data_IF_224335067064
#
_entry.id   IF_224335067064
#
_cell.length_a   1.000
_cell.length_b   1.000
_cell.length_c   1.000
_cell.angle_alpha   90.00
_cell.angle_beta   90.00
_cell.angle_gamma   90.00
#
_symmetry.space_group_name_H-M   'P 1'
#
loop_
_entity.id
_entity.type
_entity.pdbx_description
1 polymer ?
#
# COMPACT_ATOMS: atom_id res chain seq x y z
N UNK A 1 10.97 3.60 20.54
CA UNK A 1 10.77 3.73 19.08
C UNK A 1 11.93 3.69 18.62
N UNK A 2 11.78 2.86 17.61
CA UNK A 2 12.49 2.02 16.64
C UNK A 2 14.27 2.82 16.10
N UNK A 3 15.11 2.82 16.02
CA UNK A 3 15.97 3.32 15.43
C UNK A 3 16.54 3.13 14.35
N UNK A 4 16.11 2.42 13.75
CA UNK A 4 16.55 1.69 12.22
C UNK A 4 16.25 3.10 11.45
N UNK A 5 14.65 3.43 11.51
CA UNK A 5 13.76 4.79 10.66
C UNK A 5 14.42 6.20 10.79
N UNK A 6 14.83 6.21 12.51
CA UNK A 6 15.43 7.75 12.38
C UNK A 6 16.70 7.57 11.82
N UNK A 7 17.72 6.16 12.13
CA UNK A 7 18.62 6.69 11.00
C UNK A 7 18.92 6.58 9.94
N UNK A 8 18.14 5.75 9.01
CA UNK A 8 17.95 6.18 7.31
C UNK A 8 17.67 7.24 7.31
N UNK A 9 16.43 8.38 7.79
CA UNK A 9 15.90 9.27 7.56
C UNK A 9 16.52 10.58 8.37
N UNK A 10 16.90 10.32 9.40
CA UNK A 10 17.52 11.31 10.43
C UNK A 10 18.78 11.95 9.85
N UNK A 11 20.15 11.11 9.80
CA UNK A 11 20.99 11.39 8.90
C UNK A 11 21.98 13.06 8.40
N UNK A 12 20.33 13.41 7.64
CA UNK A 12 21.05 14.75 7.23
C UNK A 12 20.52 16.24 8.74
N UNK A 13 20.01 15.58 9.86
CA UNK A 13 20.39 16.61 10.49
C UNK A 13 21.75 16.79 11.22
N UNK A 14 22.41 15.92 11.06
CA UNK A 14 23.80 15.98 11.28
C UNK A 14 24.40 17.00 10.23
N UNK A 15 24.32 17.29 9.27
CA UNK A 15 24.90 18.13 8.55
C UNK A 15 24.43 19.76 8.61
N UNK A 16 22.76 20.04 9.23
CA UNK A 16 22.27 20.79 9.62
C UNK A 16 21.10 20.74 10.76
N UNK A 17 21.17 21.39 11.63
CA UNK A 17 20.29 21.76 12.88
C UNK A 17 18.96 22.80 12.15
N UNK A 18 18.61 22.93 11.56
CA UNK A 18 17.92 24.20 11.13
C UNK A 18 16.88 23.59 9.80
N UNK A 19 16.69 24.48 9.59
CA UNK A 19 15.41 24.49 8.30
C UNK A 19 15.78 23.25 6.98
N UNK A 20 16.96 23.53 6.65
CA UNK A 20 17.98 22.50 6.15
C UNK A 20 17.99 21.21 6.30
N UNK A 21 18.61 20.64 7.41
CA UNK A 21 18.30 19.55 7.89
C UNK A 21 17.37 18.73 7.97
N UNK A 22 15.98 19.36 8.15
CA UNK A 22 14.16 18.96 8.61
C UNK A 22 14.21 18.70 7.10
N UNK A 23 14.11 19.75 6.19
CA UNK A 23 13.94 19.64 4.68
C UNK A 23 14.53 18.36 3.82
N UNK A 24 16.13 18.47 4.76
CA UNK A 24 16.88 17.22 3.92
C UNK A 24 16.49 15.85 4.94
N UNK A 25 15.78 15.62 5.63
CA UNK A 25 15.18 14.33 6.11
C UNK A 25 13.96 13.86 5.77
N UNK A 26 13.32 14.86 5.22
CA UNK A 26 12.10 14.70 4.45
C UNK A 26 12.19 14.33 3.15
N UNK A 27 13.28 15.16 2.52
CA UNK A 27 14.08 14.56 1.41
C UNK A 27 14.36 12.87 1.07
N UNK A 28 14.79 12.72 2.53
CA UNK A 28 15.45 11.70 2.59
C UNK A 28 14.37 9.95 2.41
N UNK A 29 13.27 10.48 3.53
CA UNK A 29 12.15 9.94 4.07
C UNK A 29 11.18 9.53 2.62
N UNK A 30 11.08 10.96 1.47
CA UNK A 30 10.53 10.73 0.07
C UNK A 30 11.14 9.94 -1.06
N UNK A 31 12.49 10.27 -0.46
CA UNK A 31 13.38 9.02 -1.41
C UNK A 31 13.32 7.49 -1.22
N UNK A 32 13.37 7.32 0.10
CA UNK A 32 12.90 5.79 0.67
C UNK A 32 11.45 5.46 0.42
N UNK A 33 10.32 6.11 0.32
CA UNK A 33 8.92 5.73 -0.25
C UNK A 33 9.23 5.30 -1.47
N UNK A 34 9.62 6.49 -2.41
CA UNK A 34 10.16 6.49 -4.28
C UNK A 34 10.33 5.06 -4.56
N UNK A 35 11.55 4.65 -3.79
CA UNK A 35 12.31 3.93 -3.97
C UNK A 35 11.60 2.50 -4.00
N UNK A 36 10.57 2.29 -3.02
CA UNK A 36 9.69 1.32 -2.69
C UNK A 36 8.52 1.27 -3.66
N UNK A 37 8.07 1.99 -4.02
CA UNK A 37 6.47 2.43 -4.99
C UNK A 37 7.36 2.11 -6.17
N UNK A 38 8.37 2.88 -6.53
CA UNK A 38 9.14 2.11 -7.89
C UNK A 38 9.38 0.95 -8.04
N UNK A 39 9.73 -0.06 -6.78
CA UNK A 39 10.32 -1.44 -7.11
C UNK A 39 8.91 -1.74 -7.32
N UNK A 40 7.55 -1.61 -6.50
CA UNK A 40 6.45 -2.18 -6.70
C UNK A 40 5.67 -2.17 -7.96
N UNK A 41 6.19 -1.08 -8.46
CA UNK A 41 5.36 -0.21 -9.85
C UNK A 41 6.23 -0.91 -11.06
N UNK A 42 7.42 -1.20 -10.56
CA UNK A 42 8.13 -2.37 -11.71
C UNK A 42 8.09 -3.78 -11.75
N UNK A 43 7.68 -4.38 -10.67
CA UNK A 43 7.10 -5.29 -10.55
C UNK A 43 5.87 -5.58 -10.91
N UNK A 44 4.66 -4.79 -10.84
CA UNK A 44 3.44 -4.81 -11.65
C UNK A 44 4.08 -4.93 -13.11
N UNK A 45 4.82 -3.99 -13.46
CA UNK A 45 4.80 -3.28 -15.03
C UNK A 45 5.25 -4.65 -15.58
N UNK A 46 6.28 -5.66 -14.80
CA UNK A 46 6.38 -7.03 -15.41
C UNK A 46 5.73 -8.13 -15.37
N UNK A 47 4.29 -7.48 -15.29
CA UNK A 47 2.88 -8.75 -14.72
C UNK A 47 2.97 -9.40 -15.86
N UNK A 48 2.12 -10.22 -16.61
CA UNK A 48 1.72 -10.47 -17.89
C UNK A 48 0.49 -9.74 -17.58
N UNK A 49 -0.65 -8.69 -18.99
CA UNK A 49 -1.55 -8.39 -18.93
C UNK A 49 -1.73 -7.02 -18.67
N UNK A 50 -2.94 -6.22 -19.07
CA UNK A 50 -3.62 -4.90 -19.02
C UNK A 50 -2.75 -3.81 -17.73
N UNK A 51 -1.80 -3.13 -18.47
CA UNK A 51 -1.27 -2.31 -17.41
C UNK A 51 -1.90 -1.28 -16.48
N UNK A 52 -2.68 -0.67 -16.99
CA UNK A 52 -3.82 0.38 -17.21
C UNK A 52 -4.80 -0.20 -15.32
N UNK A 53 -5.15 -1.48 -15.32
CA UNK A 53 -5.83 -2.06 -14.49
C UNK A 53 -4.84 -2.04 -13.78
N UNK A 54 -3.64 -2.84 -13.60
CA UNK A 54 -2.38 -3.07 -12.47
C UNK A 54 -2.10 -1.25 -12.00
N UNK A 55 -2.08 -0.77 -13.03
CA UNK A 55 -1.71 0.71 -12.25
C UNK A 55 -3.09 1.08 -11.29
N UNK A 56 -4.07 1.30 -11.98
CA UNK A 56 -5.08 1.85 -11.08
C UNK A 56 -5.47 0.99 -9.78
N UNK A 57 -5.12 -0.32 -9.97
CA UNK A 57 -5.12 -0.73 -8.78
C UNK A 57 -3.63 -0.44 -7.20
N UNK A 58 -3.11 -0.36 -7.87
CA UNK A 58 -1.51 0.55 -7.30
C UNK A 58 -1.99 2.03 -6.83
N UNK A 59 -2.30 2.91 -7.62
CA UNK A 59 -3.01 3.92 -7.52
C UNK A 59 -4.26 4.42 -6.53
N UNK A 60 -5.10 3.06 -6.50
CA UNK A 60 -5.98 3.14 -5.43
C UNK A 60 -6.10 3.28 -4.34
N UNK A 61 -4.74 2.42 -3.54
CA UNK A 61 -4.26 2.15 -2.36
C UNK A 61 -3.56 2.97 -1.63
N UNK A 62 -3.11 4.38 -2.54
CA UNK A 62 -1.94 5.49 -2.68
C UNK A 62 -3.09 7.00 -2.03
N UNK A 63 -3.65 6.71 -0.91
CA UNK A 63 -4.91 7.37 -0.22
C UNK A 63 -3.60 8.86 -0.19
N UNK A 64 -4.39 9.66 -0.15
CA UNK A 64 -3.56 11.29 0.01
C UNK A 64 -3.25 11.70 1.03
N UNK A 65 -3.32 10.54 2.31
CA UNK A 65 -2.44 10.44 3.31
C UNK A 65 -0.99 10.04 3.14
N UNK A 66 -1.47 8.78 2.47
CA UNK A 66 0.34 7.72 1.99
C UNK A 66 0.61 8.87 1.10
N UNK A 67 0.05 9.35 0.60
CA UNK A 67 1.47 10.07 -0.34
C UNK A 67 1.76 12.04 0.19
N UNK A 68 0.90 12.42 1.13
CA UNK A 68 1.41 13.00 2.09
C UNK A 68 2.48 12.36 3.60
N UNK A 69 2.55 11.41 3.85
CA UNK A 69 3.19 10.75 4.70
C UNK A 69 4.42 10.78 3.82
N UNK A 70 4.68 10.41 2.97
CA UNK A 70 5.88 10.31 2.35
C UNK A 70 7.04 11.45 2.40
N UNK A 71 6.27 12.54 1.92
CA UNK A 71 7.43 13.97 2.10
C UNK A 71 7.24 14.43 3.92
N UNK A 72 6.35 13.44 4.60
CA UNK A 72 6.61 13.96 6.15
C UNK A 72 7.78 12.94 6.94
N UNK A 73 8.25 13.29 7.91
CA UNK A 73 9.46 13.23 8.78
C UNK A 73 8.38 11.88 9.49
N UNK A 74 7.88 11.05 9.18
CA UNK A 74 6.80 9.46 9.63
C UNK A 74 7.07 8.37 9.20
N UNK A 75 7.39 7.28 9.84
CA UNK A 75 7.41 6.27 9.72
C UNK A 75 6.04 4.90 9.15
N UNK A 76 5.21 5.72 8.92
CA UNK A 76 3.55 5.14 8.16
C UNK A 76 3.77 5.22 6.56
N UNK A 77 5.04 6.57 6.83
CA UNK A 77 4.94 6.51 5.07
C UNK A 77 5.57 5.28 4.28
N UNK A 78 6.95 5.37 4.46
CA UNK A 78 7.85 3.66 4.42
C UNK A 78 7.60 3.12 4.92
N UNK A 79 6.35 2.73 6.01
CA UNK A 79 5.93 1.26 6.06
C UNK A 79 4.87 1.02 4.58
N UNK A 80 3.87 1.87 4.80
CA UNK A 80 3.12 1.91 3.46
C UNK A 80 3.58 1.66 2.30
N UNK A 81 4.51 2.49 1.55
CA UNK A 81 5.37 1.95 0.63
C UNK A 81 6.09 0.66 0.67
N UNK A 82 6.37 0.21 1.58
CA UNK A 82 7.14 -0.99 2.01
C UNK A 82 6.05 -2.42 1.53
N UNK A 83 4.91 -1.84 2.18
CA UNK A 83 3.73 -2.47 1.94
C UNK A 83 3.59 -2.68 0.71
N UNK A 84 3.52 -1.72 -0.18
CA UNK A 84 2.98 -2.14 -1.48
C UNK A 84 3.81 -3.02 -2.47
N UNK A 85 4.76 -2.54 -1.73
CA UNK A 85 6.29 -3.17 -2.87
C UNK A 85 5.67 -5.39 -2.04
N UNK A 86 5.33 -5.43 -0.88
CA UNK A 86 5.58 -6.51 -0.16
C UNK A 86 4.55 -7.06 -0.93
N UNK A 87 3.26 -6.75 -1.32
CA UNK A 87 2.00 -7.06 -1.76
C UNK A 87 2.41 -7.37 -3.13
N UNK A 88 2.93 -6.38 -3.41
CA UNK A 88 2.97 -6.38 -5.26
C UNK A 88 4.15 -7.74 -6.01
N UNK A 89 5.05 -8.18 -4.51
CA UNK A 89 6.22 -9.18 -4.86
C UNK A 89 5.41 -10.50 -4.63
N UNK A 90 4.46 -10.53 -3.70
CA UNK A 90 3.76 -12.41 -2.95
C UNK A 90 2.98 -12.24 -4.05
N UNK A 91 1.93 -11.31 -4.47
CA UNK A 91 0.96 -11.56 -5.10
C UNK A 91 1.32 -11.62 -6.76
N UNK A 92 2.48 -11.09 -7.27
CA UNK A 92 3.44 -11.81 -8.05
C UNK A 92 3.66 -13.13 -8.45
N UNK A 93 4.44 -13.11 -7.39
CA UNK A 93 4.82 -15.09 -7.02
C UNK A 93 3.77 -16.10 -6.94
N UNK A 94 2.71 -15.80 -6.36
CA UNK A 94 1.66 -16.70 -6.44
C UNK A 94 1.22 -16.67 -7.62
N UNK A 95 0.99 -15.76 -8.13
CA UNK A 95 0.12 -15.56 -9.60
C UNK A 95 0.46 -15.49 -10.77
N UNK A 96 1.42 -15.36 -10.76
CA UNK A 96 2.42 -14.37 -12.47
C UNK A 96 3.28 -15.00 -12.90
N UNK A 97 2.97 -14.52 -14.21
CA UNK A 97 3.85 -14.85 -15.24
C UNK A 97 5.19 -13.69 -15.28
N UNK A 98 5.25 -13.31 -14.35
CA UNK A 98 5.94 -12.21 -14.74
C UNK A 98 7.43 -12.26 -15.25
N UNK A 99 7.83 -11.17 -15.91
CA UNK A 99 9.08 -10.99 -16.35
C UNK A 99 10.42 -10.84 -16.34
N UNK A 100 10.30 -10.47 -14.59
CA UNK A 100 11.31 -10.66 -13.79
C UNK A 100 11.33 -11.88 -13.39
N UNK A 101 13.03 -12.21 -13.19
CA UNK A 101 13.42 -13.33 -12.57
C UNK A 101 12.92 -13.61 -11.13
N UNK A 102 12.81 -14.80 -10.79
CA UNK A 102 12.08 -15.00 -9.59
C UNK A 102 12.83 -14.52 -8.29
N UNK A 103 14.01 -15.05 -8.53
CA UNK A 103 15.02 -14.52 -7.22
C UNK A 103 14.72 -13.37 -7.39
N UNK A 104 14.57 -12.13 -8.46
CA UNK A 104 14.40 -10.60 -7.86
C UNK A 104 12.92 -10.39 -7.15
N UNK A 105 12.12 -11.20 -7.17
CA UNK A 105 10.58 -10.54 -6.68
C UNK A 105 10.98 -11.50 -5.12
N UNK A 106 11.76 -12.75 -5.20
CA UNK A 106 12.15 -13.04 -3.54
C UNK A 106 13.13 -12.20 -2.99
N UNK A 107 13.95 -11.54 -3.52
CA UNK A 107 14.89 -10.00 -2.76
C UNK A 107 13.92 -8.86 -2.92
N UNK A 108 12.93 -8.72 -3.41
CA UNK A 108 12.15 -7.22 -3.22
C UNK A 108 11.09 -7.50 -2.22
N UNK A 109 10.85 -8.94 -1.98
CA UNK A 109 9.81 -9.73 -1.09
C UNK A 109 10.65 -9.47 0.50
N UNK A 110 11.87 -10.28 0.56
CA UNK A 110 12.52 -9.89 2.02
C UNK A 110 13.05 -8.61 1.99
N UNK A 111 13.33 -7.58 1.30
CA UNK A 111 13.82 -6.34 1.43
C UNK A 111 12.41 -5.26 2.25
N UNK A 112 11.40 -5.75 1.27
CA UNK A 112 10.29 -4.69 1.63
C UNK A 112 9.40 -5.31 3.20
N UNK A 113 9.70 -6.72 3.01
CA UNK A 113 8.74 -7.61 4.91
C UNK A 113 9.98 -7.10 5.61
N UNK A 114 11.16 -7.13 5.56
CA UNK A 114 12.51 -6.66 6.25
C UNK A 114 12.12 -5.19 7.03
N UNK A 115 12.10 -4.61 5.87
CA UNK A 115 11.76 -2.49 6.12
C UNK A 115 10.14 -2.90 6.95
N UNK A 116 8.90 -3.63 6.83
CA UNK A 116 7.55 -3.45 7.52
C UNK A 116 8.24 -3.49 9.06
N UNK A 117 8.99 -5.05 9.43
CA UNK A 117 9.28 -5.26 10.61
C UNK A 117 10.38 -4.26 11.14
N UNK A 118 10.59 -3.67 10.60
CA UNK A 118 11.77 -2.63 11.15
C UNK A 118 11.18 -1.47 11.35
N UNK A 119 10.03 -0.87 11.16
CA UNK A 119 9.61 0.34 10.73
C UNK A 119 8.42 0.45 12.14
N UNK A 120 8.15 -0.42 12.20
CA UNK A 120 7.58 -0.40 13.99
C UNK A 120 6.79 -2.24 14.16
N UNK A 121 7.34 -2.42 15.61
CA UNK A 121 6.82 -3.50 16.56
C UNK A 121 5.66 -4.21 15.50
N UNK A 122 4.36 -3.52 15.21
CA UNK A 122 3.28 -4.31 14.10
C UNK A 122 3.40 -4.81 13.07
N UNK A 123 4.80 -4.34 12.56
CA UNK A 123 5.29 -4.70 11.21
C UNK A 123 5.45 -6.21 10.70
N UNK A 124 5.79 -6.66 11.60
CA UNK A 124 5.30 -8.50 11.65
C UNK A 124 4.22 -8.88 11.39
N UNK A 125 3.17 -8.25 12.19
CA UNK A 125 1.51 -8.88 11.96
C UNK A 125 1.06 -8.45 10.42
N UNK A 126 1.33 -7.01 9.98
CA UNK A 126 1.36 -6.54 8.82
C UNK A 126 1.85 -7.84 7.57
N UNK A 127 3.40 -8.26 7.91
CA UNK A 127 3.89 -8.92 6.87
C UNK A 127 3.02 -10.60 7.21
N UNK A 128 3.07 -10.93 8.05
CA UNK A 128 1.92 -12.64 8.16
C UNK A 128 0.72 -12.03 7.86
N UNK A 129 -0.05 -11.00 7.92
CA UNK A 129 -1.64 -10.61 7.47
C UNK A 129 -1.85 -10.56 6.08
N UNK A 130 -0.25 -10.05 5.35
CA UNK A 130 -0.36 -10.09 3.97
C UNK A 130 -0.41 -11.54 3.05
N UNK A 131 0.83 -11.86 3.56
CA UNK A 131 1.05 -13.23 2.85
C UNK A 131 -0.48 -14.45 3.48
N UNK A 132 -0.92 -14.19 4.37
CA UNK A 132 -2.20 -15.22 4.89
C UNK A 132 -3.40 -14.53 3.43
N UNK A 133 -3.42 -13.02 3.75
CA UNK A 133 -4.83 -12.41 2.57
C UNK A 133 -4.31 -12.86 0.98
N UNK A 134 -3.41 -12.72 0.45
CA UNK A 134 -2.41 -12.85 -0.78
C UNK A 134 -2.86 -15.01 -0.97
N UNK A 135 -2.30 -15.29 -0.07
CA UNK A 135 -2.66 -17.28 -0.11
C UNK A 135 -4.36 -17.30 -0.36
N UNK A 136 -4.99 -16.64 0.57
CA UNK A 136 -6.53 -16.37 -0.06
C UNK A 136 -7.34 -16.50 -1.13
N UNK A 137 -6.64 -16.05 -2.20
CA UNK A 137 -6.66 -15.53 -3.21
C UNK A 137 -6.51 -16.72 -4.16
N UNK A 138 -5.43 -17.67 -4.06
CA UNK A 138 -4.70 -18.92 -4.43
C UNK A 138 -5.80 -20.17 -4.12
N UNK A 139 -5.54 -21.69 -5.11
CA UNK A 139 -5.63 -22.75 -4.57
C UNK A 139 -5.02 -23.28 -3.17
N UNK A 140 -5.84 -23.90 -2.56
CA UNK A 140 -5.06 -24.52 -0.95
C UNK A 140 -3.85 -25.43 -1.41
N UNK A 141 -4.01 -26.02 -2.10
CA UNK A 141 -2.23 -26.71 -3.22
C UNK A 141 -1.26 -26.23 -3.19
N UNK A 142 -1.41 -24.84 -3.36
CA UNK A 142 -0.35 -23.87 -3.32
C UNK A 142 0.33 -23.30 -1.84
N UNK A 143 -0.71 -23.34 -0.72
CA UNK A 143 -0.25 -22.72 -0.12
C UNK A 143 1.04 -23.03 0.52
N UNK A 144 1.16 -24.57 0.90
CA UNK A 144 2.75 -25.29 1.78
C UNK A 144 3.92 -25.17 0.84
N UNK A 145 3.71 -25.24 -0.75
CA UNK A 145 5.03 -25.29 -1.32
C UNK A 145 5.44 -23.71 -1.46
N UNK A 146 4.69 -23.31 -1.43
CA UNK A 146 5.13 -21.54 -1.36
C UNK A 146 5.46 -20.89 -0.08
N UNK A 147 4.67 -21.26 1.16
CA UNK A 147 5.46 -20.84 1.97
C UNK A 147 7.27 -21.46 2.19
N UNK A 148 7.30 -22.98 2.00
CA UNK A 148 8.34 -23.38 2.29
C UNK A 148 9.17 -22.49 0.96
N UNK A 149 8.91 -21.72 -0.28
CA UNK A 149 9.84 -21.55 -0.98
C UNK A 149 9.93 -20.19 -0.76
N UNK A 150 10.00 -19.56 0.57
CA UNK A 150 10.00 -18.02 0.89
C UNK A 150 10.82 -18.21 2.33
N UNK A 151 11.04 -19.87 2.76
CA UNK A 151 11.93 -20.11 4.34
C UNK A 151 13.07 -19.17 3.94
N UNK A 152 13.63 -19.49 3.44
CA UNK A 152 15.14 -19.32 3.40
C UNK A 152 15.22 -17.38 3.13
N UNK A 153 15.05 -17.19 1.48
CA UNK A 153 14.98 -16.01 1.06
C UNK A 153 14.45 -15.02 1.68
N UNK A 154 12.98 -15.02 2.12
CA UNK A 154 12.34 -13.93 3.12
C UNK A 154 11.91 -14.11 4.19
N UNK A 155 12.00 -15.31 5.08
CA UNK A 155 11.50 -15.10 6.25
C UNK A 155 12.76 -15.70 7.45
N UNK A 156 13.88 -15.77 6.73
CA UNK A 156 15.25 -15.62 7.57
C UNK A 156 15.72 -13.97 7.90
N UNK A 157 15.76 -13.41 6.87
CA UNK A 157 16.05 -11.77 7.01
C UNK A 157 15.09 -10.90 7.71
N UNK A 158 13.86 -11.41 7.88
CA UNK A 158 12.81 -10.87 8.22
C UNK A 158 12.72 -11.04 10.41
N UNK A 159 13.02 -12.67 10.25
CA UNK A 159 12.97 -13.07 11.30
C UNK A 159 14.00 -12.87 12.30
N UNK A 160 15.71 -12.42 11.09
CA UNK A 160 16.69 -11.93 11.78
C UNK A 160 16.50 -10.23 12.17
N UNK A 161 15.66 -9.56 11.16
CA UNK A 161 15.80 -8.04 12.20
C UNK A 161 14.21 -7.72 13.35
N UNK A 162 13.39 -9.01 12.77
CA UNK A 162 12.39 -9.17 14.37
C UNK A 162 13.17 -9.40 15.62
N UNK A 163 14.17 -10.02 15.80
CA UNK A 163 14.90 -10.48 16.82
C UNK A 163 15.89 -9.34 17.19
N UNK A 164 16.64 -8.51 16.20
CA UNK A 164 17.05 -7.34 16.25
C UNK A 164 16.35 -6.19 17.07
N UNK A 165 15.46 -6.03 16.57
CA UNK A 165 14.05 -5.06 16.65
C UNK A 165 13.88 -5.49 18.06
N UNK A 166 13.37 -6.74 18.66
CA UNK A 166 12.89 -7.03 19.90
C UNK A 166 13.85 -6.63 20.83
N UNK A 167 15.29 -7.33 21.02
CA UNK A 167 16.60 -7.38 21.39
C UNK A 167 16.54 -5.98 22.18
N UNK A 168 16.48 -4.92 21.31
CA UNK A 168 16.73 -2.99 20.60
C UNK A 168 15.28 -3.16 21.72
N UNK A 169 13.91 -3.40 21.52
CA UNK A 169 13.25 -2.97 22.30
C UNK A 169 13.16 -3.25 23.78
N UNK A 170 13.56 -4.42 24.10
CA UNK A 170 13.90 -4.81 25.62
C UNK A 170 14.86 -4.06 26.01
N UNK A 171 15.95 -4.11 25.61
CA UNK A 171 17.10 -3.02 26.04
C UNK A 171 16.94 -1.75 26.25
N UNK A 172 15.99 -0.68 25.34
CA UNK A 172 16.18 0.04 25.44
C UNK A 172 14.72 0.60 26.09
N UNK A 173 14.10 -0.37 26.77
CA UNK A 173 12.96 -0.36 27.20
C UNK A 173 11.66 0.41 26.13
N UNK A 174 12.00 0.41 25.21
CA UNK A 174 11.14 1.47 24.30
C UNK A 174 9.45 1.33 24.35
N UNK A 175 9.45 0.28 25.40
CA UNK A 175 8.05 -0.01 25.37
C UNK A 175 7.14 0.51 26.11
N UNK A 176 8.13 1.35 27.21
CA UNK A 176 7.68 2.46 28.37
C UNK A 176 7.61 3.81 27.98
N UNK A 177 7.48 3.88 27.03
CA UNK A 177 7.31 4.99 26.40
C UNK A 177 5.96 5.98 26.72
N UNK A 178 4.91 5.24 26.51
CA UNK A 178 4.10 4.99 26.83
C UNK A 178 3.38 5.26 28.01
N UNK A 179 3.39 6.12 29.46
CA UNK A 179 2.85 6.44 30.06
C UNK A 179 1.30 5.58 29.84
N UNK A 180 1.33 4.71 31.28
CA UNK A 180 -0.33 4.06 30.86
C UNK A 180 -1.53 5.36 31.30
N UNK A 181 -1.84 5.45 30.24
CA UNK A 181 -3.69 6.21 30.98
C UNK A 181 -3.68 5.21 31.60
N UNK A 182 -4.83 5.91 32.53
CA UNK A 182 -5.29 5.26 33.98
C UNK A 182 -6.06 4.21 33.22
N UNK A 183 -6.20 2.87 33.03
CA UNK A 183 -7.46 2.06 32.75
C UNK A 183 -8.86 2.03 33.12
N UNK A 184 -9.38 2.71 31.65
CA UNK A 184 -10.70 3.22 32.10
C UNK A 184 -12.00 1.97 32.24
N UNK A 185 -12.04 1.31 33.32
CA UNK A 185 -13.11 0.29 33.56
C UNK A 185 -14.19 1.03 32.89
N UNK A 186 -14.33 0.38 31.43
CA UNK A 186 -15.30 0.53 30.69
C UNK A 186 -15.87 -0.69 30.75
N UNK A 187 -17.27 -0.88 30.25
CA UNK A 187 -18.01 -2.18 30.07
C UNK A 187 -17.73 -2.32 28.28
N UNK A 188 -17.99 -3.55 28.11
CA UNK A 188 -17.79 -4.30 27.02
C UNK A 188 -18.56 -3.48 25.67
N UNK A 189 -20.18 -3.24 26.24
CA UNK A 189 -21.01 -2.00 25.40
C UNK A 189 -20.50 -0.65 25.45
N UNK A 190 -20.16 -0.47 26.15
CA UNK A 190 -19.03 1.14 26.07
C UNK A 190 -18.11 1.25 25.36
N UNK A 191 -17.22 0.20 25.07
CA UNK A 191 -16.32 0.02 24.17
C UNK A 191 -16.36 0.16 22.95
N UNK A 192 -17.74 -1.42 22.70
CA UNK A 192 -18.40 -1.58 21.27
C UNK A 192 -18.54 -0.18 20.61
N UNK A 193 -19.40 0.74 21.28
CA UNK A 193 -20.37 2.02 20.87
C UNK A 193 -18.98 3.21 21.10
N UNK A 194 -17.95 3.54 21.78
CA UNK A 194 -17.01 3.92 21.53
C UNK A 194 -16.12 3.94 20.19
N UNK A 195 -16.08 2.65 19.82
CA UNK A 195 -14.79 1.73 18.99
C UNK A 195 -16.37 2.37 17.67
N UNK A 196 -17.45 2.11 17.79
CA UNK A 196 -18.30 2.15 16.37
C UNK A 196 -18.38 3.41 16.10
N UNK A 197 -18.58 4.70 17.26
CA UNK A 197 -18.30 6.34 16.81
C UNK A 197 -17.02 7.07 16.38
N UNK A 198 -16.07 6.07 16.40
CA UNK A 198 -14.67 6.58 15.86
C UNK A 198 -14.67 5.64 14.62
N UNK A 199 -15.29 5.36 13.76
CA UNK A 199 -14.99 4.54 12.91
C UNK A 199 -14.81 5.70 11.55
N UNK A 200 -16.07 6.52 11.59
CA UNK A 200 -16.11 8.51 10.79
C UNK A 200 -14.86 8.85 10.74
N UNK A 201 -13.56 8.99 11.97
CA UNK A 201 -12.93 9.46 12.38
C UNK A 201 -11.99 8.84 11.83
N UNK A 202 -11.70 7.30 11.90
CA UNK A 202 -10.63 6.63 11.25
C UNK A 202 -10.28 6.19 10.35
N UNK A 203 -11.32 6.08 9.25
CA UNK A 203 -11.58 6.32 7.85
C UNK A 203 -11.13 7.61 7.12
N UNK A 204 -11.46 8.63 7.59
CA UNK A 204 -11.18 10.30 7.81
C UNK A 204 -9.23 10.20 7.69
N UNK A 205 -8.95 9.64 9.15
CA UNK A 205 -7.71 9.53 9.24
C UNK A 205 -7.04 8.80 8.21
N UNK A 206 -7.31 7.69 7.40
CA UNK A 206 -6.45 6.70 6.66
C UNK A 206 -6.64 7.23 4.87
N UNK A 207 -7.43 8.35 5.08
CA UNK A 207 -8.23 8.40 3.59
C UNK A 207 -7.01 10.09 3.27
N UNK A 208 -7.36 10.50 4.22
CA UNK A 208 -6.84 12.43 4.21
C UNK A 208 -6.76 13.29 5.07
N UNK A 209 -6.43 12.48 6.61
CA UNK A 209 -5.89 13.87 7.65
C UNK A 209 -5.14 14.26 7.66
N UNK A 210 -4.73 15.25 7.32
CA UNK A 210 -3.23 15.65 7.58
C UNK A 210 -2.50 17.02 8.80
N UNK A 211 -1.51 17.58 8.54
CA UNK A 211 -0.90 17.84 9.60
C UNK A 211 -0.83 16.88 10.93
N UNK A 212 -1.18 17.38 12.07
CA UNK A 212 -0.63 16.64 13.34
C UNK A 212 -2.71 15.95 13.64
N UNK A 213 -3.38 15.33 12.90
CA UNK A 213 -4.73 15.79 13.41
C UNK A 213 -5.27 16.62 12.86
N UNK A 214 -4.70 17.76 12.37
CA UNK A 214 -5.53 18.94 12.04
C UNK A 214 -6.12 19.82 11.37
N UNK A 215 -6.25 18.88 10.32
CA UNK A 215 -6.35 19.25 8.59
C UNK A 215 -7.28 17.78 8.14
N UNK A 216 -8.88 18.00 8.60
CA UNK A 216 -9.94 17.40 8.08
C UNK A 216 -9.89 16.62 6.70
N UNK A 217 -10.50 15.52 5.94
CA UNK A 217 -10.10 15.79 4.59
C UNK A 217 -11.93 16.21 4.26
N UNK A 218 -11.54 17.34 2.63
CA UNK A 218 -13.10 17.81 2.25
C UNK A 218 -14.20 16.59 1.56
N UNK A 219 -15.69 17.28 1.16
CA UNK A 219 -16.11 15.70 1.32
C UNK A 219 -15.11 15.25 -0.33
N UNK A 220 -15.39 15.96 -1.34
CA UNK A 220 -14.74 15.88 -2.51
C UNK A 220 -13.65 13.99 -2.45
N UNK A 221 -13.14 14.79 -1.60
CA UNK A 221 -11.99 13.48 -1.17
C UNK A 221 -12.05 12.25 -0.98
N UNK A 222 -13.41 12.55 0.16
CA UNK A 222 -13.84 11.47 0.66
C UNK A 222 -15.09 10.49 -0.36
N UNK A 223 -15.73 11.28 -0.79
CA UNK A 223 -16.15 10.62 -2.39
C UNK A 223 -15.53 9.83 -3.24
N UNK A 224 -14.37 10.85 -3.52
CA UNK A 224 -13.57 9.90 -4.63
C UNK A 224 -13.17 8.82 -3.93
N UNK A 225 -12.77 8.38 -2.33
CA UNK A 225 -12.30 7.25 -1.95
C UNK A 225 -13.42 6.28 -1.82
N UNK A 226 -14.82 6.61 -1.81
CA UNK A 226 -15.50 5.69 -1.11
C UNK A 226 -16.35 4.95 -2.53
N UNK A 227 -15.72 5.86 -4.05
CA UNK A 227 -15.74 5.41 -5.23
C UNK A 227 -14.72 4.69 -5.76
N UNK A 228 -13.27 4.76 -5.29
CA UNK A 228 -12.35 4.15 -4.95
C UNK A 228 -12.56 2.43 -4.50
N UNK A 229 -13.07 2.77 -3.07
CA UNK A 229 -13.60 1.26 -2.30
C UNK A 229 -14.43 0.66 -3.60
N UNK A 230 -15.92 1.48 -4.00
CA UNK A 230 -16.73 0.73 -4.90
C UNK A 230 -15.55 0.01 -6.26
N UNK A 231 -14.82 0.48 -7.07
CA UNK A 231 -14.24 0.22 -8.17
C UNK A 231 -13.46 -1.21 -7.73
N UNK A 232 -12.96 -1.47 -6.21
CA UNK A 232 -12.38 -2.69 -6.06
C UNK A 232 -13.19 -3.59 -6.05
N UNK A 233 -13.99 -3.42 -5.46
CA UNK A 233 -15.29 -4.46 -5.47
C UNK A 233 -15.40 -4.84 -6.96
N UNK A 234 -15.66 -4.08 -7.76
CA UNK A 234 -15.96 -4.43 -9.46
C UNK A 234 -14.81 -5.02 -9.63
N UNK A 235 -13.43 -4.94 -9.66
CA UNK A 235 -12.44 -5.40 -9.83
C UNK A 235 -12.58 -6.81 -9.32
N UNK A 236 -12.69 -7.26 -8.08
CA UNK A 236 -13.17 -8.34 -6.88
C UNK A 236 -14.08 -8.97 -7.83
N UNK A 237 -15.08 -8.68 -8.27
CA UNK A 237 -16.53 -9.55 -9.16
C UNK A 237 -15.76 -10.10 -10.26
N UNK A 238 -14.89 -9.39 -11.45
CA UNK A 238 -14.31 -10.12 -12.08
C UNK A 238 -13.77 -11.13 -11.55
N UNK A 239 -12.70 -11.19 -10.41
CA UNK A 239 -12.17 -12.40 -10.32
C UNK A 239 -12.66 -13.90 -10.07
N UNK A 240 -12.25 -14.90 -9.65
CA UNK A 240 -12.69 -16.10 -9.57
C UNK A 240 -13.42 -16.28 -7.66
N UNK A 241 -13.65 -17.44 -7.14
CA UNK A 241 -14.07 -17.11 -5.74
C UNK A 241 -13.65 -16.59 -4.94
N UNK A 242 -12.20 -17.12 -5.04
CA UNK A 242 -11.07 -17.15 -3.91
C UNK A 242 -10.45 -15.62 -4.09
N UNK A 243 -10.36 -15.18 -5.25
CA UNK A 243 -10.24 -13.38 -5.23
C UNK A 243 -11.40 -12.59 -4.50
N UNK A 244 -12.50 -13.00 -4.57
CA UNK A 244 -13.95 -12.22 -4.44
C UNK A 244 -13.53 -12.20 -2.58
N UNK A 245 -13.42 -13.23 -1.64
CA UNK A 245 -13.56 -14.05 -1.06
C UNK A 245 -12.18 -13.49 -0.12
N UNK A 246 -10.61 -13.05 -0.37
CA UNK A 246 -9.63 -12.54 0.04
C UNK A 246 -9.83 -11.53 -0.24
N UNK A 247 -10.62 -10.65 -1.36
CA UNK A 247 -10.68 -9.17 -1.04
C UNK A 247 -11.22 -8.73 0.10
N UNK A 248 -12.68 -9.82 -0.19
CA UNK A 248 -13.57 -9.13 1.32
C UNK A 248 -13.23 -9.32 1.87
N UNK A 249 -13.06 -10.50 2.79
CA UNK A 249 -11.96 -10.13 3.72
C UNK A 249 -10.80 -9.22 4.05
N UNK A 250 -10.06 -8.84 3.01
CA UNK A 250 -9.22 -7.82 3.41
C UNK A 250 -10.03 -6.32 3.70
N UNK A 251 -11.10 -6.13 3.22
CA UNK A 251 -11.69 -4.84 2.52
C UNK A 251 -12.48 -4.92 4.34
N UNK A 252 -13.23 -5.92 4.95
CA UNK A 252 -13.53 -6.21 6.24
C UNK A 252 -12.38 -6.12 7.42
N UNK A 253 -10.80 -6.63 7.17
CA UNK A 253 -10.05 -5.89 8.11
C UNK A 253 -9.25 -4.10 7.89
N UNK A 254 -9.64 -3.79 6.80
CA UNK A 254 -9.44 -2.71 7.02
C UNK A 254 -10.31 -1.97 7.79
N UNK A 255 -11.75 -2.39 8.03
CA UNK A 255 -13.06 -1.50 8.60
C UNK A 255 -13.02 -2.27 9.95
N UNK A 256 -12.52 -3.36 10.42
CA UNK A 256 -13.09 -3.78 11.57
C UNK A 256 -11.64 -3.95 12.31
N UNK A 257 -10.57 -3.91 11.94
CA UNK A 257 -9.31 -4.49 12.53
C UNK A 257 -8.88 -2.99 13.46
N UNK A 258 -8.94 -2.04 12.81
CA UNK A 258 -8.66 -0.72 13.70
C UNK A 258 -9.67 -0.59 15.01
N UNK A 259 -10.84 -0.85 14.65
CA UNK A 259 -11.98 -0.70 15.76
C UNK A 259 -11.40 -1.77 16.85
N UNK A 260 -10.94 -2.97 16.40
CA UNK A 260 -10.68 -4.30 17.50
C UNK A 260 -9.43 -3.77 18.33
N UNK A 261 -8.66 -2.86 17.57
CA UNK A 261 -7.42 -2.65 18.48
C UNK A 261 -7.54 -1.39 19.23
N UNK A 262 -8.30 -0.38 18.95
CA UNK A 262 -8.93 0.89 19.76
C UNK A 262 -9.66 0.39 20.78
N UNK A 263 -10.64 -0.52 20.41
CA UNK A 263 -11.50 -0.98 21.92
C UNK A 263 -10.39 -1.66 22.77
N UNK A 264 -9.25 -2.30 22.40
CA UNK A 264 -8.08 -3.25 23.15
C UNK A 264 -7.91 -2.18 23.75
N UNK A 265 -6.84 -0.92 23.34
CA UNK A 265 -6.47 0.35 23.75
C UNK A 265 -7.42 0.93 24.72
N UNK A 266 -8.84 0.87 24.67
CA UNK A 266 -9.34 1.38 25.74
C UNK A 266 -9.91 0.31 26.91
N UNK A 267 -9.64 -0.59 26.48
CA UNK A 267 -9.76 -1.55 28.00
C UNK A 267 -8.26 -1.83 28.45
N UNK A 268 -7.15 -1.23 27.52
CA UNK A 268 -5.56 -1.95 27.85
C UNK A 268 -4.54 -0.32 27.63
N UNK A 269 -4.85 0.55 28.04
CA UNK A 269 -3.99 1.78 27.87
C UNK A 269 -2.70 1.88 27.69
N UNK A 270 -1.93 0.84 27.91
CA UNK A 270 -0.41 0.46 27.56
C UNK A 270 -0.05 0.54 26.27
N UNK A 271 -1.69 0.10 25.37
CA UNK A 271 -1.46 -0.37 24.26
C UNK A 271 -1.05 1.12 23.27
N UNK A 272 -1.38 2.16 23.75
CA UNK A 272 -1.38 3.45 22.91
C UNK A 272 -3.00 3.64 21.71
N UNK A 273 -3.44 4.77 21.43
CA UNK A 273 -4.07 5.00 20.63
C UNK A 273 -3.91 4.53 19.15
N UNK A 274 -5.02 4.22 18.23
CA UNK A 274 -5.29 3.59 16.66
C UNK A 274 -5.52 4.33 16.51
N UNK A 275 -4.77 5.08 15.04
CA UNK A 275 -5.00 5.94 14.04
C UNK A 275 -5.30 5.36 12.75
N UNK A 276 -5.68 6.17 12.44
CA UNK A 276 -6.55 5.77 10.52
C UNK A 276 -4.46 5.15 9.52
N UNK A 277 -3.81 6.15 9.65
CA UNK A 277 -2.36 5.74 9.03
C UNK A 277 -1.77 4.47 9.68
N UNK A 278 -1.90 3.95 10.83
CA UNK A 278 -1.54 2.62 11.44
C UNK A 278 -1.77 1.71 10.20
N UNK A 279 -2.93 1.77 9.32
CA UNK A 279 -4.34 0.46 9.33
C UNK A 279 -3.73 0.76 7.61
N UNK A 280 -2.47 1.78 6.84
CA UNK A 280 -2.26 1.95 5.73
C UNK A 280 -1.56 0.59 5.37
N UNK A 281 -0.89 -0.31 5.57
CA UNK A 281 0.26 -1.16 5.15
C UNK A 281 -1.07 -2.40 4.99
N UNK A 282 -1.99 -2.31 5.26
CA UNK A 282 -3.06 -3.33 4.72
C UNK A 282 -3.87 -2.63 3.47
N UNK A 283 -4.58 -1.33 3.81
CA UNK A 283 -5.61 -0.46 2.50
C UNK A 283 -4.94 -0.50 1.57
N UNK A 284 -3.75 0.13 1.82
CA UNK A 284 -2.76 -0.17 -0.05
C UNK A 284 -2.53 -1.10 -0.61
N UNK A 285 -2.49 -2.64 -0.12
CA UNK A 285 -2.77 -3.64 -0.74
C UNK A 285 -3.76 -4.36 -0.73
N UNK A 286 -5.04 -4.43 0.09
CA UNK A 286 -6.47 -4.71 -0.85
C UNK A 286 -6.74 -4.41 -2.04
N UNK A 287 -6.59 -3.66 -2.78
CA UNK A 287 -6.53 -2.90 -3.83
C UNK A 287 -6.09 -3.68 -4.92
N UNK A 288 -4.98 -4.29 -4.46
CA UNK A 288 -3.94 -5.29 -5.18
C UNK A 288 -4.20 -6.57 -5.36
N UNK A 289 -5.15 -7.17 -4.40
CA UNK A 289 -5.56 -8.39 -4.05
C UNK A 289 -7.08 -8.53 -4.86
N UNK A 290 -7.81 -7.03 -5.58
CA UNK A 290 -8.45 -7.38 -6.84
C UNK A 290 -7.98 -7.31 -7.84
N UNK A 291 -6.83 -6.54 -8.00
CA UNK A 291 -6.59 -6.43 -9.89
C UNK A 291 -5.45 -7.43 -10.13
N UNK A 292 -4.47 -8.44 -9.42
CA UNK A 292 -3.42 -8.87 -9.76
C UNK A 292 -3.63 -10.33 -10.07
N UNK A 293 -4.38 -10.86 -8.87
CA UNK A 293 -5.12 -12.23 -9.40
C UNK A 293 -6.81 -12.50 -10.12
N UNK A 294 -7.23 -11.59 -10.16
CA UNK A 294 -8.55 -11.43 -11.03
C UNK A 294 -8.88 -12.02 -12.10
N UNK A 295 -7.49 -12.49 -13.12
CA UNK A 295 -7.74 -12.59 -14.24
C UNK A 295 -7.95 -11.17 -15.25
N UNK A 296 -8.43 -9.96 -14.34
CA UNK A 296 -8.34 -8.41 -14.90
C UNK A 296 -7.76 -8.31 -16.27
N UNK A 297 -6.85 -8.63 -15.93
CA UNK A 297 -5.36 -8.51 -16.89
C UNK A 297 -5.57 -9.18 -17.97
N UNK A 298 -6.16 -10.38 -17.94
CA UNK A 298 -6.16 -11.49 -18.72
C UNK A 298 -7.50 -11.48 -19.76
N UNK A 299 -8.73 -10.38 -18.90
CA UNK A 299 -10.54 -10.00 -19.21
C UNK A 299 -10.32 -10.42 -20.54
N UNK A 300 -11.12 -10.68 -21.96
CA UNK A 300 -11.73 -10.26 -22.81
C UNK A 300 -13.05 -8.83 -22.30
N UNK A 301 -13.05 -7.92 -22.85
CA UNK A 301 -13.81 -6.94 -22.45
C UNK A 301 -12.77 -5.77 -22.69
N UNK A 302 -13.59 -4.41 -22.64
CA UNK A 302 -12.99 -3.04 -22.70
C UNK A 302 -13.78 -2.56 -20.76
N UNK A 303 -14.75 -3.31 -20.67
CA UNK A 303 -14.99 -2.23 -19.17
C UNK A 303 -14.05 -2.30 -18.01
N UNK A 304 -12.95 -3.23 -17.95
CA UNK A 304 -12.18 -3.60 -16.75
C UNK A 304 -11.54 -1.95 -17.19
N UNK A 305 -10.79 -1.64 -18.63
CA UNK A 305 -10.37 -0.89 -18.74
C UNK A 305 -10.72 0.64 -18.94
N UNK A 306 -12.29 0.83 -18.82
CA UNK A 306 -12.88 1.58 -18.71
C UNK A 306 -12.73 2.42 -16.94
N UNK A 307 -13.18 1.06 -16.27
CA UNK A 307 -13.35 1.39 -14.96
C UNK A 307 -11.71 1.63 -14.73
N UNK A 308 -10.51 1.23 -14.87
CA UNK A 308 -9.23 1.81 -14.47
C UNK A 308 -9.23 3.30 -14.53
N UNK A 309 -9.42 3.59 -16.15
CA UNK A 309 -9.34 4.55 -16.47
C UNK A 309 -10.31 6.06 -15.64
N UNK A 310 -11.59 5.36 -15.49
CA UNK A 310 -12.52 6.20 -14.50
C UNK A 310 -11.65 6.37 -12.92
N UNK A 311 -11.07 5.11 -12.93
CA UNK A 311 -10.30 4.70 -11.10
C UNK A 311 -9.64 6.44 -11.53
N UNK A 312 -8.51 6.17 -11.87
CA UNK A 312 -7.48 6.70 -12.26
C UNK A 312 -7.81 8.29 -12.46
N UNK A 313 -9.28 8.83 -13.01
CA UNK A 313 -9.81 10.42 -12.89
C UNK A 313 -10.12 10.58 -11.37
N UNK A 314 -10.77 9.80 -10.90
CA UNK A 314 -11.64 9.90 -9.67
C UNK A 314 -10.58 10.29 -8.77
N UNK A 315 -9.21 8.73 -8.82
CA UNK A 315 -8.28 9.47 -7.49
C UNK A 315 -7.91 10.50 -7.91
N UNK A 316 -7.60 10.98 -9.30
CA UNK A 316 -6.85 12.34 -9.39
C UNK A 316 -7.61 13.58 -8.94
N UNK A 317 -8.84 13.25 -9.02
CA UNK A 317 -9.70 14.62 -8.84
C UNK A 317 -9.62 14.49 -7.30
N UNK A 318 -10.34 13.31 -6.56
CA UNK A 318 -9.66 13.63 -4.85
C UNK A 318 -8.39 13.83 -4.45
N UNK A 319 -7.28 13.55 -5.25
CA UNK A 319 -5.64 14.24 -4.39
C UNK A 319 -6.04 15.47 -5.07
N UNK A 320 -6.66 16.11 -5.90
CA UNK A 320 -6.52 17.82 -6.27
C UNK A 320 -6.92 18.08 -5.33
N UNK A 321 -8.55 17.68 -4.71
CA UNK A 321 -9.25 17.98 -4.01
C UNK A 321 -8.84 18.44 -2.25
N UNK A 322 -7.69 16.84 -2.17
CA UNK A 322 -7.17 17.25 -1.12
C UNK A 322 -6.07 18.29 -0.82
N UNK A 323 -5.17 18.12 -1.52
CA UNK A 323 -4.28 19.41 -1.92
C UNK A 323 -4.86 20.59 -1.62
N UNK A 324 -5.59 20.97 -2.12
CA UNK A 324 -6.35 22.09 -2.38
C UNK A 324 -7.09 22.57 -1.03
N UNK A 325 -7.69 21.66 -0.55
CA UNK A 325 -8.22 22.22 0.84
C UNK A 325 -7.35 22.42 2.15
N UNK A 326 -5.90 21.34 1.93
CA UNK A 326 -4.79 21.36 2.75
C UNK A 326 -4.50 22.77 2.59
N UNK A 327 -3.85 23.00 1.30
CA UNK A 327 -3.56 24.32 1.03
C UNK A 327 -4.30 25.41 1.43
N UNK A 328 -5.76 25.38 1.30
CA UNK A 328 -6.27 26.81 1.78
C UNK A 328 -6.02 26.57 3.56
N UNK A 329 -6.55 25.44 4.28
CA UNK A 329 -6.19 25.44 5.91
C UNK A 329 -4.86 26.09 6.27
N UNK A 330 -3.66 25.79 5.43
CA UNK A 330 -2.49 26.02 6.01
C UNK A 330 -2.15 27.16 5.69
N UNK A 331 -2.91 28.18 5.01
CA UNK A 331 -2.81 28.85 4.44
C UNK A 331 -3.04 30.30 5.28
N UNK A 332 -4.80 29.98 5.23
CA UNK A 332 -5.56 30.97 6.16
C UNK A 332 -6.00 30.09 7.48
N UNK A 333 -5.20 29.38 7.95
CA UNK A 333 -6.00 28.59 9.47
C UNK A 333 -7.47 28.04 9.46
N UNK A 334 -7.78 27.22 10.00
CA UNK A 334 -8.81 26.50 10.83
C UNK A 334 -9.90 27.27 10.21
N UNK A 335 -9.96 28.95 10.98
CA UNK A 335 -11.26 29.47 10.50
C UNK A 335 -12.16 29.67 9.20
N UNK A 336 -11.23 29.47 8.27
CA UNK A 336 -11.72 29.71 6.99
C UNK A 336 -13.05 28.42 6.54
N UNK A 337 -13.99 28.41 6.77
CA UNK A 337 -14.82 27.80 6.28
C UNK A 337 -15.34 28.01 4.51
N UNK A 338 -14.66 27.65 3.81
CA UNK A 338 -15.78 27.48 2.27
C UNK A 338 -15.28 27.99 1.25
N UNK A 339 -14.04 28.87 0.96
CA UNK A 339 -13.49 29.48 0.25
C UNK A 339 -12.01 30.04 0.34
N UNK A 340 -10.86 28.71 0.14
CA UNK A 340 -10.15 28.96 -0.09
C UNK A 340 -9.43 30.44 -1.05
N UNK A 341 -8.40 31.26 -0.68
CA UNK A 341 -7.84 32.38 -1.62
C UNK A 341 -8.03 31.38 -2.80
N UNK A 342 -7.84 31.76 -4.04
CA UNK A 342 -6.88 31.41 -5.70
C UNK A 342 -5.49 31.16 -5.00
N UNK A 343 -4.90 30.67 -5.37
CA UNK A 343 -3.59 30.18 -5.73
C UNK A 343 -2.58 30.98 -5.63
N UNK A 344 -2.94 32.33 -5.16
CA UNK A 344 -2.14 33.08 -5.22
C UNK A 344 -1.07 34.06 -4.19
N UNK A 345 -1.38 33.47 -3.10
CA UNK A 345 -1.46 34.70 -1.84
C UNK A 345 -0.62 34.41 -0.95
N UNK A 346 0.64 33.15 -1.04
CA UNK A 346 1.63 32.83 -0.09
C UNK A 346 2.68 32.24 -1.33
N UNK A 347 3.89 32.40 -0.67
CA UNK A 347 4.79 32.36 -1.73
C UNK A 347 4.69 30.88 -2.82
N UNK A 348 4.22 31.68 -4.37
CA UNK A 348 3.66 30.77 -4.68
C UNK A 348 4.82 29.51 -5.35
N UNK A 349 5.91 29.43 -5.70
CA UNK A 349 7.05 29.23 -6.10
C UNK A 349 7.14 27.72 -6.15
N UNK A 350 7.21 27.44 -4.74
CA UNK A 350 7.75 26.03 -3.83
C UNK A 350 6.55 25.31 -4.33
N UNK A 351 5.23 25.57 -4.54
CA UNK A 351 4.22 25.25 -4.59
C UNK A 351 3.94 24.37 -5.69
N UNK A 352 3.75 25.71 -6.63
CA UNK A 352 3.84 25.75 -8.10
C UNK A 352 4.55 24.77 -8.45
N UNK A 353 6.18 24.87 -7.79
CA UNK A 353 7.03 23.94 -8.54
C UNK A 353 6.39 22.48 -7.92
N UNK A 354 6.35 22.27 -7.19
CA UNK A 354 5.96 20.84 -7.02
C UNK A 354 5.22 20.31 -7.20
N UNK A 355 3.59 21.26 -8.24
CA UNK A 355 2.50 20.74 -8.32
C UNK A 355 3.27 20.17 -9.78
N UNK A 356 3.93 21.13 -10.17
CA UNK A 356 4.41 20.85 -11.64
C UNK A 356 5.18 19.36 -11.72
N UNK A 357 6.39 19.17 -10.95
CA UNK A 357 7.13 17.94 -10.43
C UNK A 357 6.40 16.79 -10.56
N UNK A 358 5.17 16.75 -9.81
CA UNK A 358 3.89 15.93 -9.18
C UNK A 358 3.30 15.52 -10.70
N UNK A 359 2.71 16.74 -11.96
CA UNK A 359 2.22 16.28 -13.02
C UNK A 359 3.06 16.25 -13.88
N UNK A 360 4.07 16.51 -14.14
CA UNK A 360 5.28 15.75 -14.79
C UNK A 360 5.83 14.59 -14.84
N UNK A 361 6.30 13.89 -13.47
CA UNK A 361 5.81 12.96 -12.67
C UNK A 361 5.14 11.69 -13.29
N UNK A 362 3.61 12.32 -12.99
CA UNK A 362 2.30 11.43 -13.39
C UNK A 362 2.26 11.20 -15.03
N UNK A 363 2.58 12.18 -15.71
CA UNK A 363 2.38 12.25 -17.67
C UNK A 363 3.77 11.29 -18.23
N UNK A 364 4.59 11.63 -17.39
CA UNK A 364 6.06 10.37 -17.33
C UNK A 364 5.40 8.92 -17.58
N UNK A 365 4.69 9.05 -16.21
CA UNK A 365 4.63 7.17 -15.88
C UNK A 365 3.34 6.98 -16.82
N UNK A 366 2.47 8.01 -17.80
CA UNK A 366 1.25 7.30 -18.04
C UNK A 366 2.10 6.95 -19.24
N UNK A 367 2.65 7.92 -20.05
CA UNK A 367 3.57 8.08 -21.22
C UNK A 367 4.15 6.54 -21.28
N UNK A 368 5.35 5.83 -20.13
CA UNK A 368 5.74 5.08 -20.11
C UNK A 368 4.49 3.98 -20.43
N UNK A 369 3.31 4.07 -19.70
CA UNK A 369 2.58 2.76 -19.56
C UNK A 369 1.78 2.58 -20.79
N UNK A 370 1.69 3.72 -21.08
CA UNK A 370 1.17 3.95 -22.91
C UNK A 370 1.97 3.37 -24.26
N UNK A 371 3.42 3.69 -24.19
CA UNK A 371 4.23 3.02 -25.09
C UNK A 371 4.68 1.84 -24.78
N UNK A 372 4.76 1.57 -23.59
CA UNK A 372 5.09 -0.24 -23.55
C UNK A 372 4.02 -0.54 -23.90
N UNK A 373 2.52 -0.10 -24.43
CA UNK A 373 1.61 -1.05 -24.40
C UNK A 373 1.17 -1.23 -26.00
N UNK A 374 2.11 -0.12 -26.32
CA UNK A 374 1.77 0.06 -27.91
C UNK A 374 2.92 -1.20 -28.55
N UNK A 375 4.08 -1.12 -27.72
CA UNK A 375 4.80 -2.39 -28.06
C UNK A 375 4.76 -3.43 -28.33
N UNK A 376 3.80 -4.23 -28.22
CA UNK A 376 3.38 -5.54 -27.99
C UNK A 376 3.20 -5.37 -29.66
N UNK A 377 3.59 -7.08 -30.19
CA UNK A 377 2.85 -7.51 -31.03
C UNK A 377 1.38 -8.33 -31.23
N UNK A 378 0.25 -8.15 -31.89
CA UNK A 378 -0.56 -8.80 -31.70
C UNK A 378 -0.39 -10.20 -31.33
N UNK A 379 -1.17 -10.92 -30.64
CA UNK A 379 -1.04 -12.24 -29.80
C UNK A 379 -1.47 -13.36 -30.91
N UNK A 380 -2.07 -12.93 -32.25
CA UNK A 380 -2.19 -13.30 -33.21
C UNK A 380 -1.20 -13.88 -34.30
N UNK A 381 -0.30 -13.28 -33.97
CA UNK A 381 1.09 -13.65 -34.80
C UNK A 381 1.92 -14.28 -34.33
N UNK A 382 1.89 -14.75 -32.84
CA UNK A 382 2.63 -16.03 -32.55
C UNK A 382 1.45 -17.40 -32.39
N UNK A 383 1.94 -17.76 -33.74
CA UNK A 383 1.65 -19.27 -33.29
C UNK A 383 1.41 -20.38 -32.42
N UNK A 384 0.84 -21.53 -32.56
CA UNK A 384 0.51 -22.65 -31.37
C UNK A 384 2.17 -22.76 -31.07
N UNK A 385 1.96 -23.21 -29.40
CA UNK A 385 3.53 -23.32 -28.83
C UNK A 385 3.69 -24.48 -29.07
N UNK A 386 4.90 -24.22 -29.63
CA UNK A 386 5.78 -25.84 -30.40
C UNK A 386 6.07 -26.11 -28.83
N UNK A 387 5.06 -28.04 -29.40
CA UNK A 387 5.06 -29.09 -28.57
C UNK A 387 6.12 -29.54 -28.65
N UNK A 388 7.03 -29.05 -27.58
CA UNK A 388 8.05 -29.72 -27.10
C UNK A 388 8.21 -29.77 -25.58
N UNK A 389 8.13 -30.86 -25.00
CA UNK A 389 7.94 -31.70 -23.90
C UNK A 389 6.71 -32.72 -23.85
N UNK A 390 6.52 -33.42 -24.58
CA UNK A 390 5.74 -34.33 -24.66
C UNK A 390 6.54 -35.38 -24.27
N UNK A 391 6.85 -36.32 -22.79
CA UNK A 391 7.44 -37.33 -22.19
C UNK A 391 7.41 -38.64 -23.42
N UNK A 392 8.62 -39.11 -23.63
CA UNK A 392 8.90 -40.14 -24.23
C UNK A 392 8.29 -41.75 -23.77
N UNK A 393 7.90 -41.62 -23.27
CA UNK A 393 7.17 -42.73 -22.19
C UNK A 393 5.82 -43.09 -22.92
N UNK A 394 5.47 -42.53 -23.84
CA UNK A 394 3.97 -42.09 -24.77
C UNK A 394 3.66 -42.85 -26.05
N UNK A 395 5.31 -43.20 -26.64
CA UNK A 395 4.45 -43.43 -27.66
C UNK A 395 5.09 -45.09 -28.23
N UNK A 396 5.47 -45.95 -27.11
CA UNK A 396 5.24 -47.19 -27.19
C UNK A 396 4.06 -48.22 -27.06
N UNK A 397 2.49 -47.41 -26.77
CA UNK A 397 1.63 -48.34 -26.29
C UNK A 397 0.33 -48.39 -27.51
N UNK A 398 1.02 -48.09 -28.80
CA UNK A 398 -0.07 -48.02 -29.98
C UNK A 398 0.18 -48.71 -31.55
N UNK A 399 1.35 -49.81 -31.17
CA UNK A 399 1.37 -50.69 -32.28
C UNK A 399 1.61 -51.82 -31.46
N UNK A 400 0.23 -52.10 -30.96
CA UNK A 400 -0.31 -53.87 -30.19
C UNK A 400 -1.65 -53.45 -29.93
N UNK A 401 -2.30 -53.98 -31.06
CA UNK A 401 -3.63 -53.86 -31.21
C UNK A 401 -4.67 -54.50 -32.14
#
# INVERSE_FOLDING_TARGET
MFPLYYAMVGWPSLISDGRLGVRGMRAANAALCAAWLAAAATILMSIAGRRVVLAAGLFAGLTPLAMYLSGGINPSGPEAAAAVCFWAAVLALIHGRSSLARRTLLVLAGLSGTALVTGRFIGMFWVGLILVLSLLTAHRSVWLPFVRGLLKPVFVPIAAAAVVMGAYTLTARSYQTFKPLRPVDRDLSEVVRLSLGNIDKQLSELVAYFGWLSVPPGPVTLASWALVVLMIIVFAAYGNGQVRFGTGVGLAFVLLLPLLIQGLAFARPTIGGWQGRYTLPLAVGVTLLAVIPAGVSSARGRIPVIVAWAAMAVYTVGHIAAIRDAWGIFTTGLDNTRLSPPFTAVPVTTARAGLVIVAAGGLLILAAILLKDRTRPDRADLGPPAAKDLDPAASLSAHRL
#
